data_IF_488887106425
#
_entry.id   IF_488887106425
#
_cell.length_a   1.000
_cell.length_b   1.000
_cell.length_c   1.000
_cell.angle_alpha   90.00
_cell.angle_beta   90.00
_cell.angle_gamma   90.00
#
_symmetry.space_group_name_H-M   'P 1'
#
loop_
_entity.id
_entity.type
_entity.pdbx_description
1 polymer ?
#
# COMPACT_ATOMS: atom_id res chain seq x y z
N UNK A 1 -3.08 -53.85 17.02
CA UNK A 1 -3.06 -54.13 15.65
C UNK A 1 -2.73 -52.86 14.71
N UNK A 2 -2.00 -52.89 13.81
CA UNK A 2 -0.86 -53.51 13.08
C UNK A 2 0.08 -52.39 12.60
N UNK A 3 1.09 -52.50 12.92
CA UNK A 3 1.65 -51.82 11.12
C UNK A 3 2.41 -52.54 10.57
N UNK A 4 2.12 -52.32 8.91
CA UNK A 4 2.43 -52.57 8.02
C UNK A 4 3.71 -52.38 7.24
N UNK A 5 4.93 -52.84 7.38
CA UNK A 5 5.59 -53.00 6.96
C UNK A 5 5.79 -53.99 5.86
N UNK A 6 6.02 -53.27 4.41
CA UNK A 6 6.79 -53.98 3.49
C UNK A 6 7.83 -53.25 3.09
N UNK A 7 9.01 -52.83 2.72
CA UNK A 7 9.85 -53.97 2.45
C UNK A 7 9.93 -54.30 1.14
N UNK A 8 10.65 -53.80 0.15
CA UNK A 8 10.97 -54.44 -1.15
C UNK A 8 12.16 -53.58 -1.55
N UNK A 9 13.07 -54.34 -2.02
CA UNK A 9 14.46 -55.03 -2.49
C UNK A 9 14.38 -54.60 -3.97
N UNK A 10 14.89 -53.46 -5.23
CA UNK A 10 15.84 -54.17 -6.04
C UNK A 10 16.75 -53.40 -6.53
N UNK A 11 17.76 -54.49 -6.46
CA UNK A 11 19.33 -54.48 -6.47
C UNK A 11 20.05 -54.40 -8.21
N UNK A 12 20.93 -53.32 -8.06
CA UNK A 12 21.47 -54.00 -9.24
C UNK A 12 21.37 -53.75 -10.72
N UNK A 13 21.64 -53.36 -11.43
CA UNK A 13 23.63 -53.09 -12.01
C UNK A 13 23.81 -52.64 -13.02
N UNK A 14 24.59 -52.06 -13.48
CA UNK A 14 25.94 -52.34 -14.43
C UNK A 14 26.77 -51.43 -14.94
N UNK A 15 27.97 -51.60 -14.59
CA UNK A 15 29.23 -50.61 -15.14
C UNK A 15 28.82 -50.26 -16.65
N UNK A 16 29.30 -48.89 -16.74
CA UNK A 16 31.15 -49.03 -17.56
C UNK A 16 31.45 -47.50 -18.42
N UNK A 17 32.36 -47.12 -18.31
CA UNK A 17 32.96 -46.15 -19.01
C UNK A 17 32.64 -45.07 -19.30
N UNK A 18 33.41 -43.73 -19.23
CA UNK A 18 33.67 -42.73 -19.67
C UNK A 18 34.43 -43.12 -21.02
N UNK A 19 34.55 -42.38 -21.86
CA UNK A 19 35.09 -41.73 -21.98
C UNK A 19 34.59 -40.20 -23.38
N UNK A 20 35.00 -38.94 -23.53
CA UNK A 20 35.52 -38.65 -24.29
C UNK A 20 34.11 -36.82 -24.71
N UNK A 21 34.86 -36.16 -24.32
CA UNK A 21 34.46 -34.99 -25.08
C UNK A 21 34.57 -34.87 -26.38
N UNK A 22 32.80 -34.38 -27.27
CA UNK A 22 32.86 -33.73 -28.74
C UNK A 22 31.67 -33.07 -28.80
N UNK A 23 31.45 -31.89 -28.97
CA UNK A 23 30.32 -31.41 -30.08
C UNK A 23 29.28 -30.99 -29.40
N UNK A 24 28.59 -30.13 -28.87
CA UNK A 24 27.34 -29.35 -29.28
C UNK A 24 27.62 -27.88 -29.20
N UNK A 25 26.72 -27.60 -30.03
CA UNK A 25 26.65 -26.42 -30.82
C UNK A 25 26.54 -25.60 -29.90
N UNK A 26 26.98 -24.41 -30.36
CA UNK A 26 26.81 -23.04 -29.67
C UNK A 26 25.29 -22.59 -30.39
N UNK A 27 24.24 -22.98 -29.16
CA UNK A 27 22.87 -22.07 -29.17
C UNK A 27 23.48 -21.07 -27.83
N UNK A 28 23.99 -20.10 -28.14
CA UNK A 28 23.78 -18.52 -27.06
C UNK A 28 22.20 -18.39 -27.04
N UNK A 29 21.75 -18.51 -26.08
CA UNK A 29 20.24 -18.71 -25.70
C UNK A 29 20.55 -16.72 -25.46
N UNK A 30 20.06 -16.15 -26.47
CA UNK A 30 20.44 -14.60 -26.25
C UNK A 30 19.10 -14.29 -25.14
N UNK A 31 19.66 -13.52 -23.43
CA UNK A 31 18.45 -13.35 -22.97
C UNK A 31 17.53 -12.46 -23.05
N UNK A 32 16.18 -12.64 -23.52
CA UNK A 32 15.21 -11.39 -23.04
C UNK A 32 15.51 -10.49 -22.43
N UNK A 33 16.61 -9.54 -22.66
CA UNK A 33 16.32 -7.84 -21.98
C UNK A 33 15.27 -7.28 -22.77
N UNK A 34 14.70 -6.55 -21.48
CA UNK A 34 13.95 -5.32 -21.94
C UNK A 34 14.84 -4.42 -22.88
N UNK A 35 14.18 -4.10 -24.23
CA UNK A 35 14.77 -2.74 -25.09
C UNK A 35 14.72 -1.63 -23.95
N UNK A 36 15.42 -0.44 -23.99
CA UNK A 36 15.41 0.56 -23.92
C UNK A 36 14.57 1.67 -24.84
N UNK A 37 13.61 2.23 -23.89
CA UNK A 37 12.81 3.46 -24.72
C UNK A 37 13.31 4.08 -25.31
N UNK A 38 14.00 4.05 -26.29
CA UNK A 38 14.55 5.08 -26.97
C UNK A 38 13.58 5.97 -27.61
N UNK A 39 13.06 7.12 -26.96
CA UNK A 39 12.26 8.43 -27.13
C UNK A 39 11.80 9.30 -26.45
N UNK A 40 12.33 9.88 -25.57
CA UNK A 40 11.50 10.96 -24.34
C UNK A 40 10.43 10.14 -23.29
N UNK A 41 10.86 8.57 -23.50
CA UNK A 41 9.59 8.30 -22.51
C UNK A 41 10.08 8.07 -21.11
N UNK A 42 10.73 8.94 -20.23
CA UNK A 42 10.55 8.43 -18.61
C UNK A 42 9.43 7.95 -18.42
N UNK A 43 9.31 7.59 -16.69
CA UNK A 43 8.33 7.26 -15.85
C UNK A 43 7.41 8.70 -15.68
N UNK A 44 6.42 8.58 -16.17
CA UNK A 44 5.81 10.03 -15.94
C UNK A 44 6.00 10.13 -14.18
N UNK A 45 6.05 10.95 -14.17
CA UNK A 45 6.24 11.84 -12.40
C UNK A 45 4.86 11.77 -12.24
N UNK A 46 4.58 10.34 -10.71
CA UNK A 46 3.31 10.55 -10.59
C UNK A 46 2.83 11.59 -9.90
N UNK A 47 1.61 12.00 -10.50
CA UNK A 47 1.41 13.47 -9.95
C UNK A 47 -0.37 13.11 -8.96
N UNK A 48 0.15 12.36 -8.00
CA UNK A 48 -1.14 12.83 -7.30
C UNK A 48 -0.88 13.75 -6.06
N UNK A 49 -1.17 14.62 -6.37
CA UNK A 49 -1.13 15.60 -5.33
C UNK A 49 -2.30 15.03 -4.14
N UNK A 50 -1.96 14.19 -3.39
CA UNK A 50 -2.88 14.29 -2.28
C UNK A 50 -2.74 15.98 -1.63
N UNK A 51 -3.95 16.70 -1.86
CA UNK A 51 -4.67 17.48 -1.45
C UNK A 51 -5.20 16.74 0.31
N UNK A 52 -4.89 17.01 1.44
CA UNK A 52 -5.14 16.50 2.87
C UNK A 52 -5.92 17.77 3.52
N UNK A 53 -7.13 17.87 3.75
CA UNK A 53 -7.96 18.36 4.68
C UNK A 53 -6.97 18.80 6.27
N UNK A 54 -7.14 19.88 6.18
CA UNK A 54 -6.51 20.51 7.59
C UNK A 54 -7.41 19.77 8.56
N UNK A 55 -6.10 19.58 9.96
CA UNK A 55 -7.23 18.60 11.12
C UNK A 55 -8.39 19.90 11.18
N UNK A 56 -8.41 20.89 11.34
CA UNK A 56 -9.35 21.71 11.80
C UNK A 56 -10.71 21.49 10.85
N UNK A 57 -10.44 21.63 10.03
CA UNK A 57 -11.61 21.25 9.07
C UNK A 57 -12.34 20.12 9.25
N UNK A 58 -11.39 18.78 9.57
CA UNK A 58 -11.67 17.79 10.21
C UNK A 58 -12.24 17.38 11.67
N UNK A 59 -12.19 18.55 12.47
CA UNK A 59 -13.12 18.62 13.56
C UNK A 59 -14.07 19.25 12.89
N UNK A 60 -14.22 19.94 12.53
CA UNK A 60 -15.48 21.20 12.09
C UNK A 60 -16.80 19.95 11.39
N UNK A 61 -16.14 18.92 10.07
CA UNK A 61 -17.05 18.06 9.68
C UNK A 61 -17.17 17.19 10.57
N UNK A 62 -16.43 16.94 11.80
CA UNK A 62 -16.62 15.89 12.62
C UNK A 62 -18.14 16.38 13.73
N UNK A 63 -18.00 17.70 14.40
CA UNK A 63 -18.94 18.57 14.72
C UNK A 63 -20.07 18.52 14.23
N UNK A 64 -20.15 18.53 13.45
CA UNK A 64 -21.57 18.90 12.07
C UNK A 64 -22.24 17.74 11.85
N UNK A 65 -20.80 16.58 11.58
CA UNK A 65 -21.77 15.36 11.55
C UNK A 65 -22.53 14.48 12.76
N UNK A 66 -22.14 15.02 13.78
CA UNK A 66 -22.89 14.81 14.78
C UNK A 66 -23.97 15.07 15.39
N UNK A 67 -24.59 16.33 14.77
CA UNK A 67 -25.20 16.96 14.65
C UNK A 67 -26.45 16.95 13.80
N UNK A 68 -26.04 16.75 12.26
CA UNK A 68 -27.34 16.79 11.46
C UNK A 68 -26.71 15.92 10.69
N UNK A 69 -26.32 14.20 10.34
CA UNK A 69 -25.73 13.43 10.47
C UNK A 69 -25.46 13.66 8.63
N UNK A 70 -24.75 12.51 7.74
CA UNK A 70 -23.97 12.67 7.06
C UNK A 70 -24.73 13.72 5.61
N UNK A 71 -25.54 13.49 5.29
CA UNK A 71 -26.29 14.28 4.35
C UNK A 71 -26.18 15.77 4.09
N UNK A 72 -26.58 16.32 5.62
CA UNK A 72 -26.68 17.88 5.86
C UNK A 72 -24.98 18.26 5.89
N UNK A 73 -23.94 17.43 6.18
CA UNK A 73 -22.64 17.93 6.52
C UNK A 73 -22.11 17.86 5.09
N UNK A 74 -22.03 17.31 4.11
CA UNK A 74 -22.05 17.35 2.70
C UNK A 74 -22.49 18.32 2.13
N UNK A 75 -23.38 18.81 2.27
CA UNK A 75 -23.87 19.63 1.62
C UNK A 75 -23.48 21.04 2.09
N UNK A 76 -22.84 21.35 3.40
CA UNK A 76 -22.85 22.38 3.97
C UNK A 76 -21.26 22.43 3.94
N UNK A 77 -20.33 21.46 3.74
CA UNK A 77 -18.74 21.50 3.31
C UNK A 77 -18.38 21.44 2.29
N UNK A 78 -19.37 20.53 0.88
CA UNK A 78 -19.01 20.69 0.15
C UNK A 78 -20.18 20.63 -1.22
N UNK A 79 -20.07 22.06 -1.11
CA UNK A 79 -21.32 22.72 -2.02
C UNK A 79 -20.78 22.08 -3.58
N UNK A 80 -21.87 22.07 -4.47
CA UNK A 80 -21.26 21.67 -5.46
C UNK A 80 -20.66 20.25 -6.26
N UNK A 81 -20.41 19.54 -5.27
CA UNK A 81 -20.18 18.30 -5.85
C UNK A 81 -21.50 17.01 -5.56
N UNK A 82 -21.22 16.68 -6.60
CA UNK A 82 -22.38 15.94 -7.14
C UNK A 82 -21.97 14.32 -7.94
N UNK A 83 -22.73 13.33 -7.40
CA UNK A 83 -22.44 11.75 -7.48
C UNK A 83 -21.15 11.61 -7.31
N UNK A 84 -20.34 10.93 -8.18
CA UNK A 84 -19.20 10.11 -7.70
C UNK A 84 -18.27 10.72 -6.70
N UNK A 85 -18.17 12.55 -6.47
CA UNK A 85 -17.21 13.05 -5.94
C UNK A 85 -17.40 13.43 -4.71
N UNK A 86 -19.28 12.99 -4.45
CA UNK A 86 -19.77 13.42 -3.22
C UNK A 86 -19.53 11.98 -2.37
N UNK A 87 -19.77 10.95 -3.54
CA UNK A 87 -19.99 9.53 -2.42
C UNK A 87 -18.42 9.37 -2.01
N UNK A 88 -17.05 9.96 -2.75
CA UNK A 88 -15.95 9.76 -2.47
C UNK A 88 -15.33 10.37 -1.04
N UNK A 89 -16.45 11.84 -0.95
CA UNK A 89 -16.27 12.70 0.38
C UNK A 89 -16.41 12.01 1.52
N UNK A 90 -17.86 11.08 0.96
CA UNK A 90 -18.77 10.56 2.08
C UNK A 90 -18.06 9.32 2.69
N UNK A 91 -17.17 8.46 1.68
CA UNK A 91 -16.21 7.02 2.49
C UNK A 91 -15.16 7.81 2.90
N UNK A 92 -14.78 9.37 2.82
CA UNK A 92 -13.43 9.40 3.43
C UNK A 92 -14.05 10.52 4.96
N UNK A 93 -15.04 10.73 4.82
CA UNK A 93 -15.73 11.18 6.31
C UNK A 93 -15.58 10.10 6.79
N UNK A 94 -16.43 9.00 6.24
CA UNK A 94 -16.63 7.83 7.61
C UNK A 94 -15.15 7.28 8.76
N UNK A 95 -13.87 7.12 8.31
CA UNK A 95 -12.96 6.80 8.82
C UNK A 95 -12.91 7.93 9.62
N UNK A 96 -12.66 9.13 9.52
CA UNK A 96 -12.70 10.21 10.22
C UNK A 96 -13.43 10.10 11.59
N UNK A 97 -14.83 10.14 11.43
CA UNK A 97 -15.48 9.73 12.46
C UNK A 97 -15.29 8.62 13.42
N UNK A 98 -14.90 7.55 12.73
CA UNK A 98 -14.91 6.64 13.47
C UNK A 98 -13.59 6.37 14.35
N UNK A 99 -12.43 7.20 13.97
CA UNK A 99 -11.11 7.57 14.56
C UNK A 99 -11.18 8.69 15.36
N UNK A 100 -12.08 9.77 15.63
CA UNK A 100 -11.87 11.07 15.75
C UNK A 100 -11.20 11.09 17.28
N UNK A 101 -11.33 10.21 18.40
CA UNK A 101 -10.87 10.42 19.74
C UNK A 101 -9.27 9.83 19.36
N UNK A 102 -9.00 9.06 18.47
CA UNK A 102 -7.11 8.80 18.24
C UNK A 102 -6.78 10.43 17.31
N UNK A 103 -7.17 10.66 16.67
CA UNK A 103 -6.75 12.00 15.85
C UNK A 103 -7.24 13.06 17.02
N UNK A 104 -8.26 13.45 17.87
CA UNK A 104 -7.97 15.00 19.06
C UNK A 104 -6.70 14.50 20.10
N UNK A 105 -6.80 13.00 20.39
CA UNK A 105 -5.10 12.65 21.51
C UNK A 105 -4.11 13.15 20.62
N UNK A 106 -3.79 12.69 19.18
CA UNK A 106 -2.67 12.55 18.49
C UNK A 106 -2.67 14.25 18.51
N UNK A 107 -3.45 15.19 18.17
CA UNK A 107 -3.69 16.88 17.85
C UNK A 107 -3.31 17.24 20.00
N UNK A 108 -4.07 16.76 20.48
CA UNK A 108 -3.84 17.49 21.94
C UNK A 108 -2.20 16.93 21.90
N UNK A 109 -1.83 16.06 21.87
CA UNK A 109 -0.10 15.55 22.08
C UNK A 109 0.99 16.36 21.22
N UNK A 110 0.80 16.83 20.36
CA UNK A 110 1.20 17.88 18.98
C UNK A 110 1.10 19.06 20.02
N UNK A 111 0.21 19.40 20.05
CA UNK A 111 -0.06 20.95 20.35
C UNK A 111 0.67 20.51 22.31
N UNK A 112 -0.12 19.92 22.60
CA UNK A 112 1.14 19.56 24.30
C UNK A 112 2.73 19.71 24.00
N UNK A 113 2.81 18.85 23.30
CA UNK A 113 4.50 18.79 22.58
C UNK A 113 5.16 20.36 22.70
N UNK A 114 4.03 21.10 21.84
CA UNK A 114 4.77 22.35 21.17
C UNK A 114 4.54 23.41 22.44
N UNK A 115 4.05 23.60 23.12
CA UNK A 115 3.79 24.25 24.55
C UNK A 115 4.65 24.00 25.44
N UNK A 116 4.82 22.28 25.54
CA UNK A 116 5.89 22.14 26.17
C UNK A 116 7.02 22.54 25.82
N UNK A 117 7.77 23.06 25.02
CA UNK A 117 9.21 23.69 24.53
C UNK A 117 10.08 23.16 24.29
N UNK A 118 10.51 23.02 22.55
CA UNK A 118 11.93 22.49 23.12
C UNK A 118 12.78 23.43 23.83
N UNK A 119 13.10 23.26 24.64
CA UNK A 119 14.51 24.34 25.60
C UNK A 119 15.05 23.40 26.00
N UNK A 120 16.27 23.21 24.89
CA UNK A 120 17.61 22.95 25.14
C UNK A 120 18.10 22.51 23.77
N UNK A 121 18.82 24.27 23.40
CA UNK A 121 20.14 23.51 23.10
C UNK A 121 21.17 24.96 23.38
N UNK A 122 21.60 24.97 24.65
CA UNK A 122 23.02 25.91 25.11
C UNK A 122 24.16 25.14 24.42
#
# INVERSE_FOLDING_TARGET
>A
MLFPTTSDKQQFSICARRPSCASRDLTLKVPRGRTPNHHGGGRKQHQHKHTWETYEFQLAVDVAYESTGIQATLSNFFPGLDGTMLDTKQKSIYPWVKRKGKRVAMWDMVTGALSLGIRSLG
#
